data_IF_932004155812
#
_entry.id   IF_932004155812
#
_cell.length_a   1.000
_cell.length_b   1.000
_cell.length_c   1.000
_cell.angle_alpha   90.00
_cell.angle_beta   90.00
_cell.angle_gamma   90.00
#
_symmetry.space_group_name_H-M   'P 1'
#
loop_
_entity.id
_entity.type
_entity.pdbx_description
1 polymer ?
#
# COMPACT_ATOMS: atom_id res chain seq x y z
N UNK A 1 7.85 28.76 40.42
CA UNK A 1 9.00 28.04 39.45
C UNK A 1 8.38 26.58 39.30
N UNK A 2 8.52 26.09 37.75
CA UNK A 2 8.87 25.04 37.20
C UNK A 2 8.38 23.94 37.85
N UNK A 3 7.28 22.78 36.85
CA UNK A 3 7.25 22.37 35.47
C UNK A 3 6.31 22.34 34.43
N UNK A 4 6.37 23.08 33.70
CA UNK A 4 5.40 22.17 32.44
C UNK A 4 5.16 20.95 32.26
N UNK A 5 4.82 20.14 32.38
CA UNK A 5 4.18 18.98 31.93
C UNK A 5 3.30 19.31 30.60
N UNK A 6 4.50 19.32 29.45
CA UNK A 6 4.02 19.13 28.14
C UNK A 6 2.80 18.38 28.35
N UNK A 7 2.02 18.16 27.77
CA UNK A 7 0.96 17.32 27.37
C UNK A 7 1.08 17.45 25.78
N UNK A 8 1.84 16.30 25.37
CA UNK A 8 2.42 16.05 23.89
C UNK A 8 0.77 15.47 23.83
N UNK A 9 0.01 16.41 23.01
CA UNK A 9 -1.82 16.45 22.08
C UNK A 9 -1.03 15.00 21.29
N UNK A 10 -1.24 13.95 21.72
CA UNK A 10 -0.63 12.80 21.02
C UNK A 10 -1.64 12.97 19.53
N UNK A 11 -1.39 12.95 18.27
CA UNK A 11 -1.43 13.51 16.67
C UNK A 11 -1.99 12.16 16.91
N UNK A 12 -3.81 11.70 16.58
CA UNK A 12 -4.08 10.53 16.36
C UNK A 12 -3.28 9.76 15.32
N UNK A 13 -3.26 8.57 15.97
CA UNK A 13 -1.79 7.84 14.81
C UNK A 13 -2.75 7.20 13.70
N UNK A 14 -3.25 8.24 12.59
CA UNK A 14 -3.98 7.88 11.38
C UNK A 14 -3.30 6.51 10.41
N UNK A 15 -4.43 6.05 9.93
CA UNK A 15 -4.24 4.15 9.75
C UNK A 15 -3.03 4.61 8.57
N UNK A 16 -2.29 4.03 8.48
CA UNK A 16 -0.96 3.53 7.77
C UNK A 16 -1.63 2.75 6.51
N UNK A 17 -1.38 3.29 5.47
CA UNK A 17 -2.15 2.58 4.14
C UNK A 17 -1.11 2.28 3.08
N UNK A 18 -0.56 0.92 3.01
CA UNK A 18 -0.09 0.86 2.15
C UNK A 18 -0.36 0.19 0.57
N UNK A 19 0.05 0.21 -0.19
CA UNK A 19 0.17 0.01 -1.41
C UNK A 19 1.32 -0.89 -1.98
N UNK A 20 1.39 -2.46 -2.15
CA UNK A 20 2.24 -3.61 -2.28
C UNK A 20 1.59 -3.97 -4.31
N UNK A 21 2.26 -3.85 -4.95
CA UNK A 21 1.97 -4.02 -6.32
C UNK A 21 2.87 -5.63 -6.57
N UNK A 22 2.09 -6.35 -7.27
CA UNK A 22 2.39 -7.89 -7.53
C UNK A 22 3.61 -7.62 -8.81
N UNK A 23 4.79 -8.77 -8.65
CA UNK A 23 5.10 -8.73 -9.95
C UNK A 23 4.73 -9.24 -11.53
N UNK A 24 4.84 -8.36 -12.23
CA UNK A 24 4.15 -8.93 -13.62
C UNK A 24 4.89 -8.44 -14.27
N UNK A 25 5.26 -9.59 -15.36
CA UNK A 25 6.39 -9.79 -16.74
C UNK A 25 6.27 -9.15 -17.73
N UNK A 26 4.65 -8.24 -17.66
CA UNK A 26 4.09 -7.66 -18.92
C UNK A 26 4.41 -6.16 -18.51
N UNK A 27 4.82 -5.20 -18.96
CA UNK A 27 4.57 -3.55 -18.42
C UNK A 27 3.16 -3.48 -18.48
N UNK A 28 2.75 -3.07 -17.53
CA UNK A 28 0.95 -2.75 -17.70
C UNK A 28 1.09 -1.30 -18.04
N UNK A 29 0.62 -0.94 -19.05
CA UNK A 29 -0.01 1.01 -19.60
C UNK A 29 -1.35 0.90 -18.28
N UNK A 30 -1.83 0.44 -17.24
CA UNK A 30 -3.01 0.68 -16.84
C UNK A 30 -2.44 1.37 -15.67
N UNK A 31 -1.25 1.42 -14.98
CA UNK A 31 -0.93 2.17 -14.04
C UNK A 31 0.71 3.27 -14.09
N UNK A 32 0.60 3.61 -13.45
CA UNK A 32 2.04 4.80 -13.60
C UNK A 32 2.25 5.10 -12.02
N UNK A 33 3.51 4.76 -11.20
CA UNK A 33 4.01 5.36 -10.52
C UNK A 33 4.73 6.29 -10.32
N UNK A 34 3.90 7.64 -9.44
CA UNK A 34 4.42 9.14 -9.62
C UNK A 34 5.38 9.29 -8.78
N UNK A 35 5.48 8.65 -7.76
CA UNK A 35 6.42 8.64 -6.10
C UNK A 35 6.25 7.47 -5.65
N UNK A 36 7.00 7.27 -4.66
CA UNK A 36 7.04 6.21 -3.29
C UNK A 36 5.16 6.26 -2.74
N UNK A 37 4.54 7.43 -3.14
CA UNK A 37 3.34 7.41 -2.41
C UNK A 37 2.17 7.63 -3.53
N UNK A 38 1.93 7.92 -4.51
CA UNK A 38 1.11 8.02 -5.55
C UNK A 38 1.16 7.88 -6.92
N UNK A 39 0.08 6.58 -7.11
CA UNK A 39 0.09 5.79 -8.29
C UNK A 39 -1.18 6.81 -8.76
N UNK A 40 -1.36 6.56 -10.17
CA UNK A 40 -1.91 6.59 -11.38
C UNK A 40 -2.60 5.58 -12.13
N UNK A 41 -4.02 5.77 -11.92
CA UNK A 41 -4.08 3.83 -12.82
C UNK A 41 -5.03 4.99 -14.07
N UNK A 42 -5.07 4.50 -15.17
CA UNK A 42 -5.54 4.76 -16.54
C UNK A 42 -6.33 3.62 -17.15
N UNK A 43 -7.27 3.77 -17.22
CA UNK A 43 -8.30 2.87 -18.27
C UNK A 43 -9.15 3.66 -19.66
N UNK A 44 -8.97 3.07 -20.20
CA UNK A 44 -9.72 3.61 -21.77
C UNK A 44 -11.43 2.90 -21.65
N UNK A 45 -12.05 3.83 -21.79
CA UNK A 45 -13.73 3.37 -21.37
C UNK A 45 -14.14 3.32 -22.95
N UNK A 46 -14.75 2.27 -23.30
CA UNK A 46 -15.32 2.62 -24.79
C UNK A 46 -17.01 2.65 -24.47
N UNK A 47 -17.54 3.44 -24.67
CA UNK A 47 -18.91 3.52 -24.23
C UNK A 47 -19.91 3.45 -26.13
N UNK A 48 -20.39 2.33 -25.85
CA UNK A 48 -21.41 1.90 -27.33
C UNK A 48 -22.52 2.95 -27.15
N UNK A 49 -22.92 4.21 -27.64
CA UNK A 49 -24.58 4.14 -27.48
C UNK A 49 -24.62 4.93 -28.95
N UNK A 50 -25.60 4.79 -29.50
CA UNK A 50 -26.56 5.22 -30.79
C UNK A 50 -25.59 5.08 -31.62
N UNK A 51 -24.79 4.45 -32.13
CA UNK A 51 -23.76 4.20 -33.69
C UNK A 51 -22.46 5.15 -33.57
N UNK A 52 -22.26 5.97 -32.56
CA UNK A 52 -20.97 6.28 -32.43
C UNK A 52 -20.20 5.86 -31.45
N UNK A 53 -18.64 5.15 -31.67
CA UNK A 53 -17.78 4.78 -30.36
C UNK A 53 -17.26 5.74 -30.03
N UNK A 54 -17.44 6.78 -28.60
CA UNK A 54 -16.64 7.40 -28.34
C UNK A 54 -15.60 6.83 -27.29
N UNK A 55 -14.00 6.95 -27.51
CA UNK A 55 -13.27 6.12 -26.55
C UNK A 55 -13.05 7.48 -25.66
N UNK A 56 -13.03 7.35 -24.27
CA UNK A 56 -12.54 7.74 -23.17
C UNK A 56 -11.39 7.36 -22.26
N UNK A 57 -10.48 8.19 -22.11
CA UNK A 57 -9.27 7.75 -21.37
C UNK A 57 -9.92 8.21 -19.87
N UNK A 58 -10.11 7.15 -18.90
CA UNK A 58 -10.37 7.72 -17.49
C UNK A 58 -9.09 7.46 -16.78
N UNK A 59 -8.36 8.71 -15.92
CA UNK A 59 -7.47 8.55 -15.13
C UNK A 59 -7.62 9.13 -13.70
N UNK A 60 -7.29 8.02 -12.53
CA UNK A 60 -7.51 8.28 -11.16
C UNK A 60 -6.02 7.99 -10.22
N UNK A 61 -5.83 9.08 -9.43
CA UNK A 61 -5.27 8.94 -8.74
C UNK A 61 -5.39 9.03 -7.17
N UNK A 62 -4.00 7.72 -6.51
CA UNK A 62 -4.43 7.23 -5.35
C UNK A 62 -2.64 7.66 -5.02
N UNK A 63 -3.37 8.12 -3.33
CA UNK A 63 -2.13 8.59 -2.35
C UNK A 63 -2.05 7.32 -1.04
N UNK A 64 -1.27 7.17 -0.56
CA UNK A 64 -0.68 5.66 -0.04
C UNK A 64 0.75 6.28 1.24
N UNK A 65 0.57 5.95 2.20
CA UNK A 65 1.77 5.86 3.12
C UNK A 65 2.95 5.74 2.89
N UNK A 66 2.84 4.27 1.78
CA UNK A 66 3.96 4.26 0.99
C UNK A 66 3.68 3.01 -0.10
N UNK A 67 4.51 2.95 -1.43
CA UNK A 67 3.86 2.03 -2.61
C UNK A 67 5.60 0.81 -2.68
N UNK A 68 5.43 0.13 -2.45
CA UNK A 68 5.71 -0.84 -2.51
C UNK A 68 6.01 -2.15 -4.12
N UNK A 69 6.62 -1.16 -4.94
CA UNK A 69 7.29 -1.75 -5.90
C UNK A 69 6.91 -3.13 -6.29
N UNK A 70 7.21 -3.76 -7.78
CA UNK A 70 7.02 -5.35 -8.47
C UNK A 70 8.25 -5.92 -8.13
N UNK A 71 9.77 -5.12 -7.72
CA UNK A 71 10.88 -5.49 -6.96
C UNK A 71 11.47 -5.65 -5.91
N UNK A 72 9.82 -4.98 -4.72
CA UNK A 72 10.21 -5.06 -3.08
C UNK A 72 9.76 -5.86 -2.49
N UNK A 73 11.26 -6.48 -1.87
CA UNK A 73 11.17 -7.52 -1.07
C UNK A 73 10.33 -8.00 0.00
N UNK A 74 9.94 -8.74 0.62
CA UNK A 74 9.13 -9.20 2.06
C UNK A 74 10.23 -8.68 3.43
N UNK A 75 11.27 -9.11 2.92
CA UNK A 75 12.33 -8.14 4.19
C UNK A 75 12.17 -6.76 4.11
N UNK A 76 11.95 -5.95 3.16
CA UNK A 76 11.74 -4.49 3.31
C UNK A 76 10.23 -4.09 3.38
N UNK A 77 9.41 -5.01 3.26
CA UNK A 77 8.01 -4.35 3.66
C UNK A 77 8.40 -4.66 5.09
N UNK A 78 8.49 -5.79 5.93
CA UNK A 78 9.32 -5.90 7.16
C UNK A 78 9.59 -4.87 8.00
N UNK A 79 10.43 -4.42 7.10
CA UNK A 79 11.38 -3.10 8.12
C UNK A 79 10.46 -2.40 7.90
N UNK A 80 9.85 -2.05 6.84
CA UNK A 80 9.26 -0.40 6.44
C UNK A 80 7.89 -0.20 7.46
N UNK A 81 7.09 -2.01 7.49
CA UNK A 81 5.77 -1.81 8.14
C UNK A 81 5.83 -2.31 9.48
N UNK A 82 6.48 -3.50 10.00
CA UNK A 82 6.04 -4.51 11.04
C UNK A 82 7.14 -3.73 12.08
N UNK A 83 8.59 -3.83 11.25
CA UNK A 83 10.19 -3.58 12.75
C UNK A 83 9.23 -2.61 13.74
N UNK A 84 8.95 -1.17 13.53
CA UNK A 84 8.71 -0.22 14.02
C UNK A 84 7.83 -0.96 15.08
N UNK A 85 6.32 -1.27 14.82
CA UNK A 85 5.45 -1.54 15.43
C UNK A 85 5.52 -2.61 16.58
N UNK A 86 6.34 -3.58 16.25
CA UNK A 86 7.03 -4.50 17.29
C UNK A 86 7.92 -3.97 18.57
N UNK A 87 8.41 -3.35 18.52
CA UNK A 87 9.35 -2.52 19.79
C UNK A 87 8.21 -2.05 20.32
N UNK A 88 7.16 -1.81 20.06
CA UNK A 88 6.20 -0.95 21.16
C UNK A 88 5.22 -1.71 21.38
N UNK A 89 5.30 -2.81 21.08
CA UNK A 89 4.43 -4.24 21.71
C UNK A 89 4.71 -4.47 23.19
N UNK A 90 6.48 -4.74 23.68
CA UNK A 90 6.82 -4.09 25.45
C UNK A 90 5.85 -3.16 25.92
N UNK A 91 5.90 -2.08 25.43
CA UNK A 91 5.13 -0.58 25.90
C UNK A 91 3.47 -1.00 25.84
N UNK A 92 2.97 -1.87 25.42
CA UNK A 92 1.55 -2.38 26.09
C UNK A 92 0.81 -1.42 24.54
N UNK A 93 1.27 -1.53 23.72
CA UNK A 93 0.65 -0.49 22.26
C UNK A 93 -0.17 -2.07 21.60
N UNK A 94 -1.37 -1.95 20.84
CA UNK A 94 -1.71 -3.21 20.21
C UNK A 94 -1.58 -2.83 18.65
N UNK A 95 -0.55 -3.80 17.62
CA UNK A 95 -1.18 -3.44 16.68
C UNK A 95 -1.68 -4.37 15.59
N UNK A 96 -1.99 -3.99 14.88
CA UNK A 96 -2.84 -4.79 13.33
C UNK A 96 -2.66 -4.74 12.57
N UNK A 97 -2.27 -5.70 11.54
CA UNK A 97 -1.99 -5.41 9.92
C UNK A 97 -2.74 -6.31 8.96
N UNK A 98 -3.57 -5.94 8.63
CA UNK A 98 -4.80 -5.81 7.56
C UNK A 98 -4.03 -6.47 6.33
N UNK A 99 -4.09 -7.49 5.29
CA UNK A 99 -4.08 -7.20 3.45
C UNK A 99 -5.29 -7.57 3.45
N UNK A 100 -5.21 -5.93 2.27
CA UNK A 100 -6.58 -6.62 1.18
C UNK A 100 -6.27 -6.66 -0.19
N UNK A 101 -6.97 -6.90 -0.90
CA UNK A 101 -7.07 -7.29 -2.29
C UNK A 101 -7.78 -8.44 -2.52
N UNK A 102 -8.00 -8.34 -4.28
CA UNK A 102 -8.49 -9.14 -5.29
C UNK A 102 -7.88 -10.27 -4.90
N UNK A 103 -8.66 -11.67 -5.86
CA UNK A 103 -8.07 -13.18 -5.65
C UNK A 103 -6.72 -12.94 -6.35
N UNK A 104 -5.53 -13.82 -5.54
CA UNK A 104 -4.82 -13.90 -6.61
C UNK A 104 -3.99 -12.42 -6.51
N UNK A 105 -3.86 -11.77 -6.00
CA UNK A 105 -3.21 -10.23 -5.59
C UNK A 105 -1.95 -10.60 -4.83
N UNK A 106 -1.78 -11.73 -4.07
CA UNK A 106 -0.19 -11.70 -2.88
C UNK A 106 -0.78 -11.77 -1.58
N UNK A 107 -2.14 -11.19 -1.29
CA UNK A 107 -2.15 -11.16 0.31
C UNK A 107 -1.24 -12.42 0.90
N UNK A 108 -1.98 -13.89 0.39
CA UNK A 108 -1.25 -14.97 1.59
C UNK A 108 0.43 -14.71 1.29
N UNK A 109 0.70 -14.46 0.11
CA UNK A 109 2.11 -14.51 -0.16
C UNK A 109 2.89 -13.18 1.07
N UNK A 110 2.13 -11.93 1.17
CA UNK A 110 2.40 -11.25 1.89
C UNK A 110 2.42 -11.60 3.07
N UNK A 111 1.29 -12.00 4.11
CA UNK A 111 1.27 -12.25 5.48
C UNK A 111 2.28 -13.84 5.59
N UNK A 112 2.25 -14.88 5.18
CA UNK A 112 2.57 -15.93 5.36
C UNK A 112 4.12 -15.94 4.65
N UNK A 113 4.09 -15.70 3.48
CA UNK A 113 5.43 -16.47 2.53
C UNK A 113 5.19 -17.41 1.89
N UNK A 114 6.46 -17.89 1.65
CA UNK A 114 7.24 -19.31 1.31
C UNK A 114 8.26 -19.34 1.89
N UNK A 115 8.89 -20.69 2.35
CA UNK A 115 10.03 -21.16 2.78
C UNK A 115 10.84 -20.39 2.11
N UNK A 116 11.02 -20.27 0.81
CA UNK A 116 12.47 -19.10 0.09
C UNK A 116 12.29 -18.35 0.87
N UNK A 117 10.83 -17.16 0.70
CA UNK A 117 10.58 -16.02 1.14
C UNK A 117 9.38 -15.69 2.29
N UNK A 118 10.27 -15.69 3.51
CA UNK A 118 9.14 -15.77 4.39
C UNK A 118 8.15 -15.11 4.54
N UNK A 119 7.00 -14.66 5.14
CA UNK A 119 5.75 -13.61 5.38
C UNK A 119 6.58 -12.42 5.74
N UNK A 120 5.27 -11.50 6.26
CA UNK A 120 5.96 -10.23 7.58
C UNK A 120 6.25 -11.16 8.95
#
# INVERSE_FOLDING_TARGET
ELFEEDSECEEPELVQVYLRLKPCNKPSSLYEIRSDRCLITSLDTTTAGHGRRTQHNVSKMYTFSHIFGPDSSQKEIFESVVKDNLKKLPEGHNFTLLTYGASGSGKTFTLMGTVSSPGL
#
